data_IF_574885058291
#
_entry.id   IF_574885058291
#
_cell.length_a   1.000
_cell.length_b   1.000
_cell.length_c   1.000
_cell.angle_alpha   90.00
_cell.angle_beta   90.00
_cell.angle_gamma   90.00
#
_symmetry.space_group_name_H-M   'P 1'
#
loop_
_entity.id
_entity.type
_entity.pdbx_description
1 polymer ?
#
# COMPACT_ATOMS: atom_id res chain seq x y z
N UNK A 1 -29.89 13.08 -31.32
CA UNK A 1 -29.79 13.76 -30.14
C UNK A 1 -28.87 12.63 -28.86
N UNK A 2 -27.73 12.65 -28.71
CA UNK A 2 -26.52 11.43 -27.66
C UNK A 2 -26.49 12.67 -27.13
N UNK A 3 -26.51 12.12 -25.42
CA UNK A 3 -25.89 12.84 -24.35
C UNK A 3 -24.42 12.39 -24.30
N UNK A 4 -23.13 13.41 -24.88
CA UNK A 4 -21.80 13.32 -24.02
C UNK A 4 -21.79 13.24 -22.41
N UNK A 5 -20.79 11.98 -22.16
CA UNK A 5 -21.05 12.59 -20.63
C UNK A 5 -19.44 13.43 -20.85
N UNK A 6 -18.79 13.45 -20.05
CA UNK A 6 -17.82 14.00 -19.33
C UNK A 6 -16.92 13.68 -18.04
N UNK A 7 -16.48 12.68 -18.17
CA UNK A 7 -15.54 12.37 -17.30
C UNK A 7 -15.41 13.01 -16.08
N UNK A 8 -15.96 13.60 -15.13
CA UNK A 8 -15.48 14.60 -14.32
C UNK A 8 -13.91 14.57 -13.39
N UNK A 9 -13.11 15.24 -13.82
CA UNK A 9 -11.58 14.62 -13.95
C UNK A 9 -11.39 15.56 -11.74
N UNK A 10 -12.23 15.10 -11.10
CA UNK A 10 -12.44 16.37 -9.88
C UNK A 10 -12.40 15.06 -8.62
N UNK A 11 -12.00 14.08 -8.71
CA UNK A 11 -12.30 12.84 -7.86
C UNK A 11 -11.31 12.02 -7.62
N UNK A 12 -10.85 11.26 -6.64
CA UNK A 12 -9.89 10.03 -6.52
C UNK A 12 -10.72 8.72 -8.01
N UNK A 13 -9.93 8.53 -8.51
CA UNK A 13 -10.15 8.16 -10.14
C UNK A 13 -10.57 6.66 -9.31
N UNK A 14 -11.56 6.07 -10.62
CA UNK A 14 -12.24 4.52 -10.00
C UNK A 14 -11.87 3.75 -9.38
N UNK A 15 -10.38 3.14 -9.75
CA UNK A 15 -9.50 1.84 -9.16
C UNK A 15 -9.14 2.71 -7.58
N UNK A 16 -8.80 4.31 -7.27
CA UNK A 16 -8.83 4.31 -5.77
C UNK A 16 -10.29 4.19 -5.12
N UNK A 17 -11.69 4.78 -5.79
CA UNK A 17 -12.89 4.23 -4.76
C UNK A 17 -13.05 2.75 -5.08
N UNK A 18 -12.83 1.93 -5.94
CA UNK A 18 -13.17 0.67 -6.03
C UNK A 18 -11.63 0.21 -4.36
N UNK A 19 -10.57 0.47 -4.38
CA UNK A 19 -9.13 0.13 -3.54
C UNK A 19 -9.96 0.16 -1.84
N UNK A 20 -10.82 2.05 -2.39
CA UNK A 20 -11.48 2.14 -0.76
C UNK A 20 -12.77 1.51 -0.12
N UNK A 21 -13.36 0.87 -0.99
CA UNK A 21 -14.51 0.77 -0.92
C UNK A 21 -15.15 -0.40 -0.93
N UNK A 22 -14.51 -1.04 -2.85
CA UNK A 22 -15.09 -2.56 -2.69
C UNK A 22 -13.98 -3.62 -2.82
N UNK A 23 -12.98 -3.09 -2.97
CA UNK A 23 -12.17 -4.64 -2.78
C UNK A 23 -11.23 -4.80 -0.88
N UNK A 24 -12.44 -5.91 -0.50
CA UNK A 24 -11.74 -6.50 0.90
C UNK A 24 -10.40 -6.56 1.43
N UNK A 25 -9.99 -6.01 2.53
CA UNK A 25 -8.34 -6.09 3.13
C UNK A 25 -8.21 -7.37 3.51
N UNK A 26 -7.60 -7.64 3.21
CA UNK A 26 -6.56 -9.13 3.90
C UNK A 26 -5.47 -9.33 4.95
N UNK A 27 -5.19 -7.70 5.10
CA UNK A 27 -4.52 -7.73 6.12
C UNK A 27 -3.87 -6.18 6.55
N UNK A 28 -2.97 -6.26 7.62
CA UNK A 28 -2.20 -4.73 8.03
C UNK A 28 -1.05 -4.81 7.63
N UNK A 29 -0.21 -3.34 7.59
CA UNK A 29 0.84 -3.45 7.64
C UNK A 29 1.08 -1.81 8.29
N UNK A 30 1.98 -2.10 9.60
CA UNK A 30 1.89 -1.00 10.25
C UNK A 30 3.63 -0.50 9.85
N UNK A 31 3.38 1.03 9.84
CA UNK A 31 4.37 1.67 9.56
C UNK A 31 5.54 2.63 10.70
N UNK A 32 6.20 3.03 10.51
CA UNK A 32 7.10 4.32 11.25
C UNK A 32 6.44 5.44 10.99
N UNK A 33 6.83 6.44 11.70
CA UNK A 33 6.73 7.89 11.60
C UNK A 33 7.13 8.64 10.05
N UNK A 34 8.04 8.21 9.56
CA UNK A 34 8.81 8.78 8.36
C UNK A 34 7.65 8.18 7.00
N UNK A 35 7.60 6.47 6.96
CA UNK A 35 6.70 6.49 6.26
C UNK A 35 5.84 6.52 6.24
N UNK A 36 4.95 6.58 7.24
CA UNK A 36 3.46 7.54 7.89
C UNK A 36 3.49 8.85 6.80
N UNK A 37 4.24 9.74 7.14
CA UNK A 37 4.56 10.94 6.05
C UNK A 37 4.35 10.42 4.83
N UNK A 38 5.57 9.84 4.65
CA UNK A 38 5.58 9.80 2.94
C UNK A 38 4.45 9.33 2.49
N UNK A 39 4.03 8.20 2.77
CA UNK A 39 2.19 7.49 2.57
C UNK A 39 1.56 9.11 2.13
N UNK A 40 1.29 9.60 3.13
CA UNK A 40 0.59 10.47 3.53
C UNK A 40 0.78 11.74 2.08
N UNK A 41 2.03 11.69 1.89
CA UNK A 41 2.71 12.70 0.23
C UNK A 41 2.54 11.70 -0.71
N UNK A 42 1.69 10.86 -0.51
CA UNK A 42 1.88 10.22 -1.73
C UNK A 42 2.90 9.52 -2.65
N UNK A 43 3.77 9.06 -1.45
CA UNK A 43 4.78 8.30 -2.18
C UNK A 43 4.69 6.97 -1.88
N UNK A 44 5.48 6.03 -2.97
CA UNK A 44 5.63 4.62 -2.36
C UNK A 44 5.53 4.30 -0.90
N UNK A 45 5.44 3.05 -0.85
CA UNK A 45 5.57 2.44 1.01
C UNK A 45 6.83 1.15 0.59
N UNK A 46 8.03 1.73 0.70
CA UNK A 46 9.10 1.19 1.11
C UNK A 46 9.00 -0.20 2.27
N UNK A 47 9.96 -1.40 2.03
CA UNK A 47 10.59 -2.37 2.98
C UNK A 47 10.79 -1.74 4.58
N UNK A 48 11.30 -0.62 3.96
CA UNK A 48 12.72 -0.17 5.52
C UNK A 48 11.51 0.39 6.35
N UNK A 49 10.37 1.48 5.47
CA UNK A 49 9.34 1.89 6.75
C UNK A 49 8.71 1.18 7.21
N UNK A 50 8.38 -0.54 6.90
CA UNK A 50 7.53 -1.85 7.66
C UNK A 50 7.97 -1.38 9.13
N UNK A 51 7.04 -1.73 9.89
CA UNK A 51 7.17 -2.31 11.32
C UNK A 51 6.72 -3.52 11.74
N UNK A 52 5.44 -4.02 11.05
CA UNK A 52 4.68 -5.42 11.22
C UNK A 52 4.11 -5.49 10.02
N UNK A 53 4.10 -6.66 10.40
CA UNK A 53 2.85 -7.21 9.53
C UNK A 53 1.92 -8.41 10.05
N UNK A 54 0.18 -7.96 9.93
CA UNK A 54 -0.43 -8.56 10.57
C UNK A 54 -1.91 -8.96 9.63
N UNK A 55 -2.09 -10.32 9.81
CA UNK A 55 -2.99 -11.04 8.96
C UNK A 55 -1.73 -11.92 7.86
N UNK A 56 -2.53 -12.37 7.08
CA UNK A 56 -2.31 -13.27 6.00
C UNK A 56 -3.14 -12.98 4.38
N UNK A 57 -2.19 -12.63 3.79
CA UNK A 57 -2.06 -12.22 2.35
C UNK A 57 -0.93 -12.45 1.13
N UNK A 58 -1.54 -12.48 -0.31
CA UNK A 58 0.08 -12.74 -1.04
C UNK A 58 -0.56 -11.22 -1.90
N UNK A 59 0.61 -11.30 -3.07
CA UNK A 59 1.07 -10.15 -3.73
C UNK A 59 -0.31 -10.14 -4.39
N UNK A 60 -0.74 -8.70 -4.45
CA UNK A 60 -1.94 -8.32 -5.55
C UNK A 60 -3.29 -8.35 -4.83
N UNK A 61 -3.22 -8.75 -3.12
CA UNK A 61 -4.07 -8.66 -2.33
C UNK A 61 -4.25 -6.82 -1.87
N UNK A 62 -4.85 -6.57 -1.05
CA UNK A 62 -5.31 -4.96 -0.51
C UNK A 62 -5.08 -4.86 0.81
N UNK A 63 -4.23 -4.02 1.52
CA UNK A 63 -4.00 -4.11 3.02
C UNK A 63 -4.11 -2.96 3.31
N UNK A 64 -4.74 -2.47 4.72
CA UNK A 64 -4.31 -1.44 5.25
C UNK A 64 -3.06 -0.98 5.55
N UNK A 65 -2.47 0.14 5.77
CA UNK A 65 -1.61 0.54 6.12
C UNK A 65 -2.02 1.69 7.17
N UNK A 66 -1.56 1.41 8.42
CA UNK A 66 -1.23 1.75 9.37
C UNK A 66 -0.08 2.40 10.54
N UNK A 67 -0.62 3.48 10.90
CA UNK A 67 0.29 3.67 12.26
C UNK A 67 0.82 3.03 13.56
N UNK A 68 1.96 3.41 13.85
CA UNK A 68 2.36 2.74 15.03
C UNK A 68 1.35 2.99 16.43
N UNK A 69 0.14 3.69 16.06
CA UNK A 69 -0.94 3.61 17.11
C UNK A 69 -1.94 2.59 17.16
N UNK A 70 -1.75 2.62 15.60
CA UNK A 70 -2.78 1.07 15.07
C UNK A 70 -3.75 1.69 14.05
N UNK A 71 -3.52 3.30 13.85
CA UNK A 71 -4.73 4.04 13.41
C UNK A 71 -4.52 3.50 11.77
N UNK A 72 -5.38 3.33 11.35
CA UNK A 72 -5.41 3.34 9.38
C UNK A 72 -5.43 4.53 8.75
N UNK A 73 -4.16 4.57 7.86
CA UNK A 73 -3.67 6.11 7.25
C UNK A 73 -4.47 5.75 5.99
N UNK A 74 -4.00 4.81 5.03
CA UNK A 74 -4.27 4.05 3.56
C UNK A 74 -4.68 2.63 3.74
N UNK A 75 -5.28 2.72 2.34
CA UNK A 75 -5.30 1.12 1.48
C UNK A 75 -4.38 1.35 0.61
N UNK A 76 -3.37 -0.12 0.49
CA UNK A 76 -3.06 -0.16 -0.62
C UNK A 76 -3.28 -2.02 -1.44
N UNK A 77 -2.49 -2.12 -2.35
CA UNK A 77 -2.41 -3.14 -3.41
C UNK A 77 -0.90 -3.43 -3.26
N UNK A 78 0.12 -4.40 -2.54
CA UNK A 78 0.88 -5.13 -2.06
C UNK A 78 1.45 -5.54 -2.69
N UNK A 79 2.69 -5.93 -3.28
CA UNK A 79 3.68 -6.23 -4.21
C UNK A 79 4.09 -7.80 -3.72
N UNK A 80 4.02 -7.74 -1.89
CA UNK A 80 4.38 -9.28 -1.24
C UNK A 80 3.30 -9.18 -0.86
N UNK A 81 3.66 -11.14 -0.38
CA UNK A 81 2.91 -11.91 1.10
C UNK A 81 3.61 -11.31 2.11
N UNK A 82 2.35 -11.89 3.00
CA UNK A 82 2.63 -11.21 4.36
C UNK A 82 3.70 -11.87 4.82
N UNK A 83 5.20 -13.28 4.15
CA UNK A 83 5.93 -13.93 4.76
C UNK A 83 7.17 -13.28 4.35
N UNK A 84 6.84 -13.01 2.76
CA UNK A 84 8.02 -11.86 2.19
C UNK A 84 8.46 -10.71 2.48
N UNK A 85 7.18 -9.86 3.07
CA UNK A 85 6.74 -8.73 3.74
C UNK A 85 7.68 -8.87 5.28
N UNK A 86 7.51 -10.18 5.82
CA UNK A 86 7.93 -10.00 7.11
C UNK A 86 9.34 -10.37 7.19
N UNK A 87 10.27 -10.83 5.95
CA UNK A 87 11.58 -11.24 5.83
C UNK A 87 12.09 -10.13 5.42
N UNK A 88 11.61 -8.85 4.81
CA UNK A 88 12.51 -7.55 4.31
C UNK A 88 11.94 -6.59 4.94
N UNK A 89 10.97 -6.24 6.25
CA UNK A 89 10.87 -5.38 6.98
C UNK A 89 11.78 -4.65 7.18
N UNK A 90 12.19 -3.08 7.53
CA UNK A 90 13.13 -2.44 7.74
C UNK A 90 14.44 -2.69 7.07
N UNK A 91 14.50 -3.53 6.22
CA UNK A 91 15.43 -3.49 4.93
C UNK A 91 15.17 -2.25 4.27
N UNK A 92 16.38 -1.83 3.31
CA UNK A 92 16.83 -1.20 2.00
C UNK A 92 16.03 -1.82 1.07
N UNK A 93 15.28 -1.39 -0.03
CA UNK A 93 14.88 -1.82 -1.11
C UNK A 93 16.32 -2.57 -2.09
N UNK A 94 17.05 -2.02 -2.11
CA UNK A 94 18.50 -2.75 -2.39
C UNK A 94 18.76 -4.32 -1.34
N UNK A 95 19.02 -4.56 -0.27
CA UNK A 95 19.11 -5.46 0.69
C UNK A 95 17.72 -6.26 0.99
N UNK A 96 16.50 -5.90 0.62
CA UNK A 96 15.18 -6.44 0.24
C UNK A 96 15.46 -7.45 -1.18
N UNK A 97 16.10 -6.87 -2.45
CA UNK A 97 16.07 -7.27 -3.43
C UNK A 97 17.34 -8.13 -3.31
N UNK A 98 18.02 -8.48 -2.30
CA UNK A 98 19.39 -9.43 -2.01
C UNK A 98 18.66 -11.16 -1.89
N UNK A 99 18.04 -10.31 -0.54
CA UNK A 99 17.05 -11.55 0.18
C UNK A 99 15.79 -11.97 -1.00
N UNK A 100 15.44 -11.34 -1.65
CA UNK A 100 14.43 -11.35 -2.11
C UNK A 100 14.47 -10.72 -3.75
N UNK A 101 15.22 -11.45 -4.92
CA UNK A 101 15.54 -11.09 -6.28
C UNK A 101 14.25 -11.06 -6.89
N UNK A 102 13.36 -11.47 -6.74
CA UNK A 102 12.08 -11.60 -8.11
C UNK A 102 10.78 -10.21 -7.36
N UNK A 103 11.21 -9.79 -6.56
CA UNK A 103 9.81 -8.49 -5.62
C UNK A 103 10.72 -7.39 -6.28
N UNK A 104 9.63 -6.32 -6.22
CA UNK A 104 9.34 -4.98 -6.60
C UNK A 104 10.18 -4.22 -5.62
N UNK A 105 10.75 -3.32 -5.71
CA UNK A 105 11.49 -2.46 -4.84
C UNK A 105 10.62 -1.46 -3.63
N UNK A 106 9.50 -1.27 -3.96
CA UNK A 106 8.74 -0.79 -3.49
C UNK A 106 7.53 -1.84 -2.77
N UNK A 107 7.54 -1.55 -1.42
CA UNK A 107 6.18 -2.72 -0.60
C UNK A 107 4.82 -2.69 -1.29
N UNK A 108 4.63 -1.05 -1.38
CA UNK A 108 2.96 -0.89 -2.04
C UNK A 108 3.98 0.47 -3.05
N UNK A 109 3.27 0.07 -4.22
CA UNK A 109 3.65 1.47 -5.45
C UNK A 109 2.48 3.11 -5.01
N UNK A 110 2.73 3.63 -5.36
CA UNK A 110 1.99 5.19 -4.86
C UNK A 110 0.39 4.89 -5.70
N UNK A 111 0.84 4.91 -6.94
CA UNK A 111 -0.50 4.58 -8.04
C UNK A 111 -1.83 3.47 -7.29
N UNK A 112 -1.37 2.84 -6.30
CA UNK A 112 -1.89 1.66 -5.58
C UNK A 112 -1.99 1.66 -4.51
N UNK A 113 -2.07 3.14 -3.95
CA UNK A 113 -2.33 3.31 -2.20
C UNK A 113 -3.20 4.48 -2.74
N UNK A 114 -4.18 4.86 -1.39
CA UNK A 114 -4.88 5.54 -1.38
C UNK A 114 -4.99 5.70 0.05
N UNK A 115 -5.23 7.24 0.38
CA UNK A 115 -5.87 7.94 1.77
C UNK A 115 -6.59 7.04 2.08
N UNK A 116 -6.84 7.10 3.46
CA UNK A 116 -8.68 6.82 4.34
C UNK A 116 -8.49 8.16 5.11
N UNK A 117 -9.64 8.80 4.86
CA UNK A 117 -10.04 10.15 5.32
C UNK A 117 -10.22 9.96 7.73
#
# INVERSE_FOLDING_TARGET
>A
MGTRFFSRDQGLGAFKLWLLHGKPVSGRVYVDEGAARAVCCNASLLPVGITGVEGSFSAGDAVSVCDQEGRELARGIVDYSSEELEAVKGLRSQEAAEVLPHTSPDAIHRDYLVLVE
#
